data_IF_911392418262
#
_entry.id   IF_911392418262
#
_cell.length_a   1.000
_cell.length_b   1.000
_cell.length_c   1.000
_cell.angle_alpha   90.00
_cell.angle_beta   90.00
_cell.angle_gamma   90.00
#
_symmetry.space_group_name_H-M   'P 1'
#
loop_
_entity.id
_entity.type
_entity.pdbx_description
1 polymer ?
#
# COMPACT_ATOMS: atom_id res chain seq x y z
N UNK A 1 14.39 58.20 56.86
CA UNK A 1 13.63 59.90 57.16
C UNK A 1 12.35 60.18 57.85
N UNK A 2 13.04 60.50 59.22
CA UNK A 2 11.51 60.91 60.08
C UNK A 2 11.19 62.74 59.83
N UNK A 3 9.87 62.68 60.14
CA UNK A 3 9.26 64.05 60.30
C UNK A 3 9.68 65.06 61.37
N UNK A 4 9.26 66.14 60.72
CA UNK A 4 9.92 67.33 62.10
C UNK A 4 9.23 66.98 62.94
N UNK A 5 8.14 66.35 63.03
CA UNK A 5 7.05 66.04 64.52
C UNK A 5 7.99 65.05 65.25
N UNK A 6 9.00 64.45 64.81
CA UNK A 6 9.93 63.79 66.02
C UNK A 6 10.58 64.52 66.65
N UNK A 7 11.57 65.74 66.13
CA UNK A 7 12.10 67.27 66.96
C UNK A 7 11.62 68.28 67.12
N UNK A 8 10.48 68.01 67.18
CA UNK A 8 9.60 69.76 67.79
C UNK A 8 7.76 69.17 67.36
N UNK A 9 7.17 69.72 68.96
CA UNK A 9 5.91 69.63 69.25
C UNK A 9 5.38 70.53 68.75
N UNK A 10 6.17 71.56 68.22
CA UNK A 10 5.20 72.56 67.58
C UNK A 10 4.81 72.02 65.81
N UNK A 11 4.44 71.27 65.44
CA UNK A 11 3.91 70.70 64.53
C UNK A 11 2.71 70.82 64.35
N UNK A 12 2.04 69.89 62.65
CA UNK A 12 0.98 69.73 62.76
C UNK A 12 0.55 68.78 62.80
N UNK A 13 -0.86 68.38 63.39
CA UNK A 13 -1.30 66.80 64.12
C UNK A 13 -0.77 65.53 62.99
N UNK A 14 -0.54 66.49 61.93
CA UNK A 14 -0.16 65.24 61.04
C UNK A 14 1.47 65.35 61.05
N UNK A 15 2.03 66.00 61.91
CA UNK A 15 3.96 66.06 62.20
C UNK A 15 4.45 67.04 60.83
N UNK A 16 3.42 67.59 60.10
CA UNK A 16 4.22 68.58 59.38
C UNK A 16 4.87 70.12 59.75
N UNK A 17 5.66 71.16 59.05
CA UNK A 17 5.71 71.73 59.21
C UNK A 17 4.19 72.97 59.40
N UNK A 18 4.01 73.68 60.02
CA UNK A 18 2.68 74.57 60.32
C UNK A 18 3.66 75.69 60.35
N UNK A 19 2.42 76.85 60.17
CA UNK A 19 2.82 78.27 59.28
C UNK A 19 2.71 78.74 61.46
N UNK A 20 3.08 79.46 61.80
CA UNK A 20 2.81 80.49 62.59
C UNK A 20 1.63 81.68 62.39
N UNK A 21 0.71 82.03 63.38
CA UNK A 21 -0.28 82.97 63.16
C UNK A 21 -0.15 83.71 64.61
N UNK A 22 0.41 85.08 64.59
CA UNK A 22 0.21 86.12 65.24
C UNK A 22 -1.06 86.34 66.07
N UNK A 23 -2.12 86.13 65.32
CA UNK A 23 -3.74 86.51 65.70
C UNK A 23 -4.32 85.37 66.37
N UNK A 24 -3.77 84.07 66.27
CA UNK A 24 -3.82 82.60 66.92
C UNK A 24 -3.10 82.38 68.05
N UNK A 25 -2.18 83.09 68.30
CA UNK A 25 -0.89 82.84 69.45
C UNK A 25 -0.21 81.54 69.28
N UNK A 26 -0.67 80.71 67.77
CA UNK A 26 0.28 79.30 67.42
C UNK A 26 1.65 79.78 66.70
N UNK A 27 2.69 79.33 67.14
CA UNK A 27 4.24 79.76 67.11
C UNK A 27 4.56 78.79 66.30
N UNK A 28 4.67 79.34 65.42
CA UNK A 28 5.55 78.42 63.87
C UNK A 28 6.30 77.48 63.68
N UNK A 29 6.31 76.06 63.64
CA UNK A 29 7.45 75.07 63.33
C UNK A 29 8.73 75.54 63.30
N UNK A 30 9.86 75.53 64.55
CA UNK A 30 10.80 75.62 64.16
C UNK A 30 11.78 75.37 63.42
N UNK A 31 12.61 75.50 62.93
CA UNK A 31 13.47 74.79 61.88
C UNK A 31 14.95 74.51 62.64
N UNK A 32 14.66 73.05 62.97
CA UNK A 32 15.43 72.47 64.22
C UNK A 32 16.72 71.91 63.34
N UNK A 33 17.84 71.67 64.37
CA UNK A 33 19.03 71.32 63.53
C UNK A 33 19.34 70.31 63.20
N UNK A 34 18.76 69.16 63.98
CA UNK A 34 18.38 67.56 64.10
C UNK A 34 18.00 67.29 62.65
N UNK A 35 16.70 68.42 62.58
CA UNK A 35 16.13 67.41 61.44
C UNK A 35 16.58 68.07 59.98
N UNK A 36 17.54 69.18 59.94
CA UNK A 36 18.28 69.69 58.63
C UNK A 36 19.18 68.81 58.77
N UNK A 37 20.13 68.71 59.66
CA UNK A 37 21.68 67.27 59.47
C UNK A 37 20.76 65.89 59.42
N UNK A 38 19.61 64.92 59.44
CA UNK A 38 19.59 64.22 58.80
C UNK A 38 18.92 64.47 56.97
N UNK A 39 18.13 65.66 56.82
CA UNK A 39 17.90 65.82 55.26
C UNK A 39 19.60 65.99 54.92
N UNK A 40 20.40 66.77 55.04
CA UNK A 40 21.48 66.65 54.89
C UNK A 40 22.55 65.35 54.32
N UNK A 41 22.42 64.50 55.61
CA UNK A 41 22.68 63.07 55.72
C UNK A 41 22.16 61.94 54.40
N UNK A 42 21.00 62.76 54.50
CA UNK A 42 20.52 61.81 53.15
C UNK A 42 20.50 62.10 51.71
N UNK A 43 21.04 63.44 51.54
CA UNK A 43 21.17 64.29 50.00
C UNK A 43 22.80 63.39 50.48
N UNK A 44 23.17 63.91 51.14
CA UNK A 44 25.23 63.64 51.00
C UNK A 44 25.38 61.64 50.45
N UNK A 45 24.30 60.60 51.33
CA UNK A 45 24.20 59.60 51.23
C UNK A 45 23.75 59.35 49.25
N UNK A 46 23.30 60.26 48.89
CA UNK A 46 22.94 59.71 47.29
C UNK A 46 23.60 60.07 46.49
N UNK A 47 25.17 61.25 47.23
CA UNK A 47 26.10 61.90 46.33
C UNK A 47 27.01 60.67 46.69
N UNK A 48 27.27 60.27 47.50
CA UNK A 48 28.02 59.41 48.07
C UNK A 48 28.21 58.01 47.58
N UNK A 49 27.05 57.49 47.22
CA UNK A 49 26.56 56.21 46.58
C UNK A 49 26.87 56.24 45.01
N UNK A 50 27.20 57.94 44.11
CA UNK A 50 26.90 57.61 42.53
C UNK A 50 28.39 58.34 42.42
N UNK A 51 28.67 59.10 43.36
CA UNK A 51 30.25 59.94 42.73
C UNK A 51 31.02 59.45 43.55
N UNK A 52 30.98 58.77 45.06
CA UNK A 52 32.37 58.76 45.89
C UNK A 52 32.85 59.85 46.74
N UNK A 53 32.86 60.74 46.70
CA UNK A 53 32.91 62.00 47.48
C UNK A 53 32.03 63.25 47.40
N UNK A 54 32.20 64.40 48.42
CA UNK A 54 31.49 65.29 47.94
C UNK A 54 32.49 66.59 47.44
N UNK A 55 32.36 67.39 47.12
CA UNK A 55 32.87 68.55 46.28
C UNK A 55 32.09 69.99 46.87
N UNK A 56 32.56 70.66 47.64
CA UNK A 56 32.54 71.77 48.55
C UNK A 56 32.14 73.13 46.94
N UNK A 57 32.29 72.68 45.80
CA UNK A 57 32.55 73.75 45.10
C UNK A 57 31.51 73.67 43.66
N UNK A 58 30.75 71.77 44.09
CA UNK A 58 29.80 72.16 42.96
C UNK A 58 28.60 71.42 43.33
N UNK A 59 27.77 73.28 43.10
CA UNK A 59 26.50 73.03 43.60
C UNK A 59 24.99 72.02 43.39
N UNK A 60 25.95 71.50 42.23
CA UNK A 60 24.76 70.69 40.56
C UNK A 60 25.55 69.32 41.22
N UNK A 61 25.79 68.41 42.60
CA UNK A 61 26.49 67.28 43.08
C UNK A 61 24.99 66.49 43.01
N UNK A 62 23.80 66.85 43.74
CA UNK A 62 22.49 65.57 43.86
C UNK A 62 22.18 65.58 42.16
N UNK A 63 21.62 66.51 41.74
CA UNK A 63 21.39 66.54 40.26
C UNK A 63 22.13 65.72 39.11
N UNK A 64 23.87 65.46 39.61
CA UNK A 64 24.31 64.69 38.64
C UNK A 64 24.28 63.18 39.27
N UNK A 65 24.37 63.34 40.52
CA UNK A 65 24.12 61.93 41.38
C UNK A 65 22.75 61.09 41.17
N UNK A 66 21.38 62.13 40.60
CA UNK A 66 20.33 61.61 39.94
C UNK A 66 20.53 61.04 38.26
N UNK A 67 21.37 62.12 37.19
CA UNK A 67 21.54 61.30 36.23
C UNK A 67 22.32 60.24 36.40
N UNK A 68 23.54 59.98 37.23
CA UNK A 68 24.03 58.72 36.81
C UNK A 68 23.24 57.94 36.87
N UNK A 69 22.51 57.75 38.35
CA UNK A 69 21.63 56.94 38.52
C UNK A 69 20.29 56.15 37.33
N UNK A 70 20.10 57.05 36.82
CA UNK A 70 19.05 56.65 35.27
C UNK A 70 19.97 56.44 34.10
N UNK A 71 21.18 56.95 33.87
CA UNK A 71 22.15 56.68 32.57
C UNK A 71 21.77 55.21 32.17
N UNK A 72 22.02 54.23 33.46
CA UNK A 72 21.95 53.16 33.05
C UNK A 72 20.57 52.06 32.64
N UNK A 73 19.61 53.04 32.94
CA UNK A 73 18.45 52.98 32.76
C UNK A 73 18.05 53.69 31.46
N UNK A 74 17.60 51.59 30.61
CA UNK A 74 17.02 52.26 29.06
C UNK A 74 15.43 52.69 29.29
N UNK A 75 16.11 54.05 27.96
CA UNK A 75 14.48 54.81 27.87
C UNK A 75 14.01 53.57 27.27
N UNK A 76 12.61 53.46 27.15
CA UNK A 76 11.87 52.77 26.61
C UNK A 76 12.19 52.20 25.10
N UNK A 77 13.14 51.06 25.07
CA UNK A 77 13.88 50.43 24.06
C UNK A 77 12.82 49.38 23.14
N UNK A 78 12.85 49.80 22.17
CA UNK A 78 11.95 48.41 21.17
C UNK A 78 12.71 47.44 20.89
N UNK A 79 13.92 47.11 21.17
CA UNK A 79 15.51 46.32 20.66
C UNK A 79 15.41 45.70 21.83
N UNK A 80 15.67 44.37 22.13
CA UNK A 80 16.90 43.88 23.11
C UNK A 80 18.49 44.51 23.24
N UNK A 81 19.07 44.97 22.43
CA UNK A 81 20.53 45.87 22.43
C UNK A 81 20.04 47.06 23.18
N UNK A 82 18.92 47.97 22.91
CA UNK A 82 18.39 49.26 23.68
C UNK A 82 18.41 48.92 25.10
N UNK A 83 17.86 47.29 25.20
CA UNK A 83 18.34 46.95 26.82
C UNK A 83 19.70 46.88 27.56
N UNK A 84 20.82 46.95 26.51
CA UNK A 84 22.01 46.16 26.68
C UNK A 84 21.96 44.42 27.32
N UNK A 85 20.95 44.20 25.83
CA UNK A 85 21.29 42.55 25.81
C UNK A 85 21.78 42.25 24.23
N UNK A 86 22.77 41.78 24.19
CA UNK A 86 23.63 41.90 23.36
C UNK A 86 24.09 40.45 22.86
N UNK A 87 23.58 39.60 24.06
CA UNK A 87 24.33 37.78 23.53
C UNK A 87 22.43 37.01 22.92
N UNK A 88 21.50 37.88 22.55
CA UNK A 88 20.62 37.68 22.06
C UNK A 88 20.41 37.39 20.63
N UNK A 89 19.80 36.87 20.17
CA UNK A 89 19.89 37.17 18.51
C UNK A 89 18.57 38.00 17.53
N UNK A 90 19.21 38.85 17.23
CA UNK A 90 18.35 40.09 16.56
C UNK A 90 16.90 38.71 15.29
N UNK A 91 16.11 39.94 15.25
CA UNK A 91 14.69 38.88 14.36
C UNK A 91 15.59 39.10 13.02
N UNK A 92 16.54 39.74 12.45
CA UNK A 92 17.24 39.38 11.48
C UNK A 92 18.04 38.17 11.29
N UNK A 93 18.94 38.04 12.18
CA UNK A 93 19.92 36.92 12.21
C UNK A 93 18.76 35.39 12.03
N UNK A 94 17.94 35.58 12.96
CA UNK A 94 16.79 34.40 13.03
C UNK A 94 16.41 33.82 11.66
N UNK A 95 15.58 35.12 10.93
CA UNK A 95 14.90 34.96 9.54
C UNK A 95 16.40 34.37 9.05
N UNK A 96 17.44 35.18 8.93
CA UNK A 96 18.27 34.59 8.09
C UNK A 96 18.28 33.30 7.94
N UNK A 97 19.10 32.33 9.39
CA UNK A 97 18.78 31.08 9.96
C UNK A 97 17.63 30.21 9.70
N UNK A 98 16.52 30.83 9.96
CA UNK A 98 15.45 29.78 9.04
C UNK A 98 15.80 29.87 7.62
N UNK A 99 15.63 30.68 7.03
CA UNK A 99 15.41 30.98 5.71
C UNK A 99 16.71 29.99 5.35
N UNK A 100 17.88 29.97 5.50
CA UNK A 100 19.12 29.27 5.33
C UNK A 100 18.30 27.61 5.19
N UNK A 101 17.64 27.62 6.47
CA UNK A 101 16.85 25.70 6.81
C UNK A 101 15.69 25.68 5.69
N UNK A 102 14.73 26.32 5.12
CA UNK A 102 13.80 26.39 4.96
C UNK A 102 13.12 26.58 3.24
N UNK A 103 14.38 27.34 2.67
CA UNK A 103 14.36 27.90 1.14
C UNK A 103 15.51 27.37 0.54
N UNK A 104 16.12 26.30 0.82
CA UNK A 104 17.34 26.02 0.24
C UNK A 104 17.00 24.02 -0.62
N UNK A 105 16.60 23.46 -0.03
CA UNK A 105 15.54 22.28 -0.74
C UNK A 105 14.72 21.96 -1.08
N UNK A 106 14.45 21.27 -2.21
CA UNK A 106 13.13 20.72 -2.90
C UNK A 106 12.90 18.96 -2.89
N UNK A 107 14.54 18.83 -2.42
CA UNK A 107 14.08 17.42 -1.93
C UNK A 107 14.67 16.59 -0.34
N UNK A 108 14.09 15.35 0.04
CA UNK A 108 14.37 14.89 1.22
C UNK A 108 15.48 15.62 1.71
N UNK A 109 16.47 15.16 0.72
CA UNK A 109 18.17 14.92 1.27
C UNK A 109 18.60 16.42 1.63
N UNK A 110 18.11 17.32 0.63
CA UNK A 110 18.45 19.13 0.92
C UNK A 110 17.50 19.78 2.52
N UNK A 111 16.73 18.78 2.94
CA UNK A 111 16.45 19.06 4.08
C UNK A 111 16.86 17.99 5.27
N UNK A 112 17.96 17.37 5.15
CA UNK A 112 18.52 16.41 5.63
C UNK A 112 18.58 15.20 6.38
N UNK A 113 17.35 14.60 5.22
CA UNK A 113 16.77 13.83 5.33
C UNK A 113 17.13 12.56 4.62
N UNK A 114 17.90 11.58 5.07
CA UNK A 114 19.43 10.64 4.53
C UNK A 114 18.91 9.35 3.84
N UNK A 115 17.66 8.59 5.08
CA UNK A 115 17.00 7.58 5.47
C UNK A 115 16.10 7.35 4.24
N UNK A 116 15.13 8.28 3.53
CA UNK A 116 14.21 8.50 2.68
C UNK A 116 14.92 7.92 0.83
N UNK A 117 13.84 7.00 0.24
CA UNK A 117 14.29 6.89 -0.85
C UNK A 117 14.21 7.92 -2.15
N UNK A 118 14.81 8.42 -2.78
CA UNK A 118 14.95 9.16 -3.99
C UNK A 118 13.92 8.88 -4.75
N UNK A 119 13.44 9.66 -6.10
CA UNK A 119 12.87 9.65 -6.81
C UNK A 119 13.65 8.69 -8.14
N UNK A 120 14.81 9.01 -8.11
CA UNK A 120 16.09 8.44 -9.06
C UNK A 120 15.63 6.57 -8.28
N UNK A 121 16.16 6.33 -7.36
CA UNK A 121 16.41 4.78 -6.49
C UNK A 121 15.20 4.20 -6.78
N UNK A 122 13.62 4.53 -6.91
CA UNK A 122 12.47 4.04 -6.97
C UNK A 122 11.99 4.08 -8.49
N UNK A 123 12.62 4.70 -9.21
CA UNK A 123 12.50 4.71 -10.52
C UNK A 123 13.19 3.56 -10.99
N UNK A 124 14.27 3.71 -11.02
CA UNK A 124 15.51 2.37 -11.18
C UNK A 124 15.00 1.03 -10.81
N UNK A 125 14.27 1.02 -8.84
CA UNK A 125 13.28 -0.43 -8.72
C UNK A 125 12.34 -0.43 -9.54
N UNK A 126 11.76 0.20 -10.04
CA UNK A 126 10.61 -0.02 -10.54
C UNK A 126 10.71 -0.09 -12.19
N UNK A 127 11.71 0.45 -12.73
CA UNK A 127 12.79 0.25 -14.33
C UNK A 127 12.75 -1.33 -14.50
N UNK A 128 13.60 -2.11 -13.29
CA UNK A 128 14.19 -3.48 -13.19
C UNK A 128 12.44 -4.40 -12.88
N UNK A 129 11.99 -3.96 -12.72
CA UNK A 129 10.52 -4.66 -12.50
C UNK A 129 9.67 -4.59 -13.19
N UNK A 130 9.33 -3.52 -14.14
CA UNK A 130 8.38 -3.48 -15.18
C UNK A 130 8.69 -3.56 -16.80
N UNK A 131 10.06 -2.85 -16.93
CA UNK A 131 10.99 -2.87 -18.33
C UNK A 131 11.73 -4.03 -18.27
N UNK A 132 12.13 -4.97 -17.66
CA UNK A 132 12.90 -6.01 -18.16
C UNK A 132 12.35 -7.23 -18.89
N UNK A 133 11.28 -8.04 -18.01
CA UNK A 133 10.59 -8.95 -17.52
C UNK A 133 9.55 -9.18 -18.65
N UNK A 134 9.67 -10.11 -20.21
CA UNK A 134 8.69 -10.16 -20.98
C UNK A 134 7.95 -11.40 -20.96
N UNK A 135 8.43 -12.05 -19.28
CA UNK A 135 7.50 -13.69 -18.61
C UNK A 135 7.10 -13.28 -17.63
N UNK A 136 6.20 -14.05 -17.03
CA UNK A 136 5.88 -13.91 -15.42
C UNK A 136 6.56 -14.25 -14.39
N UNK A 137 7.67 -15.19 -14.70
CA UNK A 137 9.14 -15.06 -14.20
C UNK A 137 10.11 -14.28 -13.80
N UNK A 138 10.28 -13.44 -15.23
CA UNK A 138 10.48 -12.01 -14.89
C UNK A 138 10.09 -10.81 -14.01
N UNK A 139 8.69 -11.00 -13.30
CA UNK A 139 8.18 -9.96 -12.79
C UNK A 139 8.13 -10.89 -11.42
N UNK A 140 8.82 -11.86 -11.38
CA UNK A 140 8.84 -12.54 -10.13
C UNK A 140 7.61 -13.71 -9.62
N UNK A 141 7.14 -13.87 -10.71
CA UNK A 141 5.76 -15.09 -10.24
C UNK A 141 6.55 -16.44 -10.88
N UNK A 142 6.84 -17.09 -9.99
CA UNK A 142 7.92 -18.40 -10.58
C UNK A 142 6.85 -19.93 -10.24
N UNK A 143 5.37 -19.76 -9.65
CA UNK A 143 4.13 -20.53 -10.05
C UNK A 143 3.41 -20.86 -11.29
N UNK A 144 3.99 -19.89 -11.92
CA UNK A 144 3.03 -19.92 -13.37
C UNK A 144 3.34 -20.75 -14.32
N UNK A 145 2.56 -21.39 -15.33
CA UNK A 145 2.99 -22.17 -15.97
C UNK A 145 3.69 -21.48 -17.36
N UNK A 146 4.46 -22.13 -18.12
CA UNK A 146 5.10 -21.62 -18.70
C UNK A 146 4.52 -22.09 -20.13
N UNK A 147 4.70 -21.02 -21.27
CA UNK A 147 4.42 -21.69 -22.88
C UNK A 147 4.62 -22.98 -23.03
N UNK A 148 5.83 -23.35 -23.12
CA UNK A 148 6.43 -24.60 -23.32
C UNK A 148 5.40 -25.84 -22.45
N UNK A 149 5.39 -25.44 -21.10
CA UNK A 149 4.44 -26.60 -19.92
C UNK A 149 3.10 -26.59 -21.11
N UNK A 150 2.29 -25.76 -20.95
CA UNK A 150 0.98 -25.59 -21.76
C UNK A 150 0.82 -26.16 -23.11
N UNK A 151 2.07 -26.17 -23.62
CA UNK A 151 1.81 -26.65 -25.17
C UNK A 151 2.31 -27.92 -25.05
N UNK A 152 3.25 -28.71 -23.86
CA UNK A 152 3.59 -29.92 -23.89
C UNK A 152 2.33 -30.49 -23.56
N UNK A 153 1.50 -30.32 -22.61
CA UNK A 153 0.59 -30.70 -22.11
C UNK A 153 -0.37 -30.52 -22.85
N UNK A 154 -1.09 -29.80 -23.69
CA UNK A 154 -1.82 -29.95 -24.92
C UNK A 154 -1.18 -30.92 -25.67
N UNK A 155 -0.08 -30.92 -26.18
CA UNK A 155 0.38 -31.93 -27.39
C UNK A 155 -0.23 -33.79 -26.66
N UNK A 156 0.00 -33.57 -25.30
CA UNK A 156 0.00 -34.86 -24.91
C UNK A 156 -1.51 -35.23 -24.47
N UNK A 157 -2.42 -34.33 -25.00
CA UNK A 157 -3.62 -34.65 -24.67
C UNK A 157 -4.45 -35.69 -25.61
N UNK A 158 -4.75 -36.59 -25.45
CA UNK A 158 -5.40 -37.46 -26.61
C UNK A 158 -6.64 -36.71 -27.15
N UNK A 159 -7.51 -36.86 -28.26
CA UNK A 159 -9.04 -36.37 -28.32
C UNK A 159 -9.81 -37.23 -27.84
N UNK A 160 -10.49 -36.60 -27.91
CA UNK A 160 -12.38 -37.40 -27.26
C UNK A 160 -12.36 -38.44 -27.87
N UNK A 161 -12.66 -39.45 -27.82
CA UNK A 161 -13.32 -40.87 -28.26
C UNK A 161 -15.00 -40.34 -28.51
N UNK A 162 -15.40 -40.72 -29.57
CA UNK A 162 -16.97 -40.60 -29.99
C UNK A 162 -17.74 -41.78 -30.20
N UNK A 163 -18.90 -41.78 -30.07
CA UNK A 163 -19.84 -43.14 -29.89
C UNK A 163 -21.41 -43.09 -30.41
N UNK A 164 -22.01 -43.84 -31.27
CA UNK A 164 -23.48 -43.73 -31.10
C UNK A 164 -23.78 -44.97 -30.03
N UNK A 165 -24.45 -44.70 -29.36
CA UNK A 165 -24.57 -46.04 -28.44
C UNK A 165 -25.98 -46.39 -28.49
N UNK A 166 -26.06 -46.97 -29.39
CA UNK A 166 -28.06 -47.57 -29.59
C UNK A 166 -27.78 -49.00 -29.86
N UNK A 167 -28.57 -49.76 -29.87
CA UNK A 167 -28.72 -51.03 -30.26
C UNK A 167 -28.14 -51.54 -31.31
N UNK A 168 -27.75 -50.50 -32.88
CA UNK A 168 -26.99 -50.75 -34.01
C UNK A 168 -26.44 -49.46 -33.97
N UNK A 169 -25.18 -49.26 -33.46
CA UNK A 169 -24.23 -48.52 -32.86
C UNK A 169 -22.55 -48.55 -33.33
N UNK A 170 -21.85 -47.71 -32.53
CA UNK A 170 -20.52 -47.35 -32.78
C UNK A 170 -19.71 -46.85 -31.70
N UNK A 171 -18.58 -47.20 -31.98
CA UNK A 171 -17.78 -45.94 -31.13
C UNK A 171 -16.36 -45.86 -32.31
N UNK A 172 -15.71 -45.11 -31.77
CA UNK A 172 -14.23 -44.31 -32.67
C UNK A 172 -13.55 -44.06 -31.60
N UNK A 173 -12.33 -44.32 -31.49
CA UNK A 173 -10.91 -44.46 -30.82
C UNK A 173 -10.74 -43.00 -31.89
N UNK A 174 -10.57 -41.82 -31.39
CA UNK A 174 -10.36 -40.56 -31.68
C UNK A 174 -8.58 -40.41 -31.94
N UNK A 175 -8.23 -41.23 -31.74
CA UNK A 175 -6.22 -41.24 -31.91
C UNK A 175 -5.73 -42.05 -32.73
N UNK A 176 -6.41 -43.18 -32.69
CA UNK A 176 -6.34 -44.83 -33.44
C UNK A 176 -7.05 -45.03 -34.92
N UNK A 177 -7.92 -44.45 -34.79
CA UNK A 177 -8.88 -44.82 -35.85
C UNK A 177 -9.31 -45.97 -35.64
N UNK A 178 -9.04 -46.41 -34.55
CA UNK A 178 -9.69 -47.99 -34.09
C UNK A 178 -11.69 -47.60 -34.05
N UNK A 179 -12.56 -48.00 -35.37
CA UNK A 179 -13.92 -48.02 -35.61
C UNK A 179 -14.09 -49.17 -34.86
N UNK A 180 -15.29 -49.47 -33.97
CA UNK A 180 -15.94 -51.00 -33.87
C UNK A 180 -17.63 -50.47 -34.10
N UNK A 181 -18.07 -51.77 -34.71
CA UNK A 181 -19.57 -51.24 -34.45
C UNK A 181 -20.61 -52.73 -33.91
N UNK A 182 -21.42 -52.43 -34.19
CA UNK A 182 -22.55 -53.70 -33.84
C UNK A 182 -23.77 -53.35 -34.16
N UNK A 183 -24.55 -54.42 -34.21
CA UNK A 183 -25.54 -54.60 -34.19
C UNK A 183 -26.65 -55.68 -34.17
N UNK A 184 -27.72 -56.02 -34.36
CA UNK A 184 -28.47 -57.22 -34.77
C UNK A 184 -29.19 -57.19 -35.70
N UNK A 185 -29.69 -58.41 -36.01
CA UNK A 185 -31.05 -58.58 -37.49
C UNK A 185 -30.79 -60.25 -37.25
N UNK A 186 -32.16 -60.30 -38.26
CA UNK A 186 -32.05 -61.63 -38.59
C UNK A 186 -32.05 -62.44 -40.16
N UNK A 187 -31.32 -63.63 -40.43
CA UNK A 187 -31.76 -64.14 -41.60
C UNK A 187 -32.72 -65.59 -41.54
N UNK A 188 -33.34 -65.45 -42.70
CA UNK A 188 -34.10 -66.62 -42.64
C UNK A 188 -33.46 -67.89 -42.94
N UNK A 189 -34.65 -69.37 -42.81
CA UNK A 189 -33.46 -70.60 -43.32
C UNK A 189 -32.93 -70.60 -44.12
N UNK A 190 -31.51 -71.69 -44.26
CA UNK A 190 -30.87 -72.01 -45.18
C UNK A 190 -30.51 -70.35 -46.20
N UNK A 191 -30.48 -68.91 -45.67
CA UNK A 191 -30.06 -67.92 -46.22
C UNK A 191 -29.18 -67.18 -46.24
N UNK A 192 -28.72 -66.07 -46.65
CA UNK A 192 -27.80 -64.76 -46.87
C UNK A 192 -29.06 -63.61 -47.26
N UNK A 193 -28.81 -62.98 -45.93
CA UNK A 193 -29.68 -61.59 -46.51
C UNK A 193 -29.03 -60.62 -47.58
N UNK A 194 -29.88 -59.76 -47.83
CA UNK A 194 -29.80 -58.46 -48.27
C UNK A 194 -28.44 -58.09 -48.14
N UNK A 195 -27.49 -56.82 -48.67
CA UNK A 195 -26.82 -56.24 -48.04
C UNK A 195 -27.01 -55.11 -47.29
N UNK A 196 -26.32 -55.64 -45.87
CA UNK A 196 -26.75 -54.26 -44.99
C UNK A 196 -25.73 -53.10 -44.75
N UNK A 197 -26.06 -52.47 -44.84
CA UNK A 197 -25.22 -50.69 -44.44
C UNK A 197 -24.45 -50.86 -43.00
N UNK A 198 -23.18 -50.83 -42.61
CA UNK A 198 -22.54 -49.90 -41.82
C UNK A 198 -23.11 -48.78 -41.09
N UNK A 199 -23.65 -48.83 -39.45
CA UNK A 199 -23.76 -47.51 -39.19
C UNK A 199 -23.04 -46.43 -39.52
N UNK A 200 -21.78 -46.79 -39.72
CA UNK A 200 -20.75 -45.59 -40.36
C UNK A 200 -19.71 -46.50 -41.15
N UNK A 201 -19.34 -45.36 -42.34
CA UNK A 201 -18.17 -46.79 -43.40
C UNK A 201 -16.76 -46.71 -42.45
N UNK A 202 -16.12 -48.12 -42.53
CA UNK A 202 -14.93 -48.43 -42.32
C UNK A 202 -14.10 -47.28 -43.87
N UNK A 203 -12.47 -47.80 -43.85
CA UNK A 203 -11.92 -47.30 -44.02
C UNK A 203 -11.47 -48.91 -44.66
N UNK A 204 -11.12 -49.86 -43.50
CA UNK A 204 -10.95 -50.71 -43.93
C UNK A 204 -11.48 -51.41 -43.28
N UNK A 205 -11.41 -52.96 -42.94
CA UNK A 205 -12.13 -54.26 -42.29
C UNK A 205 -11.39 -54.65 -41.62
N UNK A 206 -10.89 -55.07 -40.67
CA UNK A 206 -10.19 -55.99 -39.76
C UNK A 206 -11.01 -57.25 -39.51
N UNK A 207 -12.35 -56.93 -38.76
CA UNK A 207 -12.77 -58.31 -38.23
C UNK A 207 -14.33 -58.51 -38.42
N UNK A 208 -15.14 -58.98 -38.81
CA UNK A 208 -16.72 -59.01 -38.84
C UNK A 208 -17.14 -60.21 -38.05
N UNK A 209 -17.94 -60.56 -37.43
CA UNK A 209 -18.37 -61.11 -36.63
C UNK A 209 -19.85 -61.42 -36.63
N UNK A 210 -20.53 -62.21 -36.27
CA UNK A 210 -21.85 -63.03 -35.55
C UNK A 210 -22.07 -63.94 -34.79
N UNK A 211 -22.81 -63.87 -33.95
CA UNK A 211 -23.24 -64.72 -33.24
C UNK A 211 -24.88 -64.80 -33.01
N UNK A 212 -25.38 -66.04 -33.61
CA UNK A 212 -26.63 -66.54 -33.03
C UNK A 212 -26.71 -66.36 -31.76
N UNK A 213 -28.00 -65.55 -31.78
CA UNK A 213 -29.13 -65.57 -30.03
C UNK A 213 -30.07 -66.05 -30.06
N UNK A 214 -30.55 -66.69 -30.86
CA UNK A 214 -32.01 -67.47 -31.08
C UNK A 214 -31.67 -69.15 -30.22
N UNK A 215 -31.86 -69.46 -29.77
CA UNK A 215 -31.68 -71.10 -28.98
C UNK A 215 -32.15 -71.74 -30.27
N UNK A 216 -31.93 -72.81 -30.73
CA UNK A 216 -32.45 -73.83 -31.61
C UNK A 216 -31.98 -75.59 -31.91
N UNK A 217 -32.24 -76.61 -31.77
CA UNK A 217 -31.47 -77.78 -31.30
C UNK A 217 -31.24 -78.34 -32.68
N UNK A 218 -31.10 -77.44 -33.85
CA UNK A 218 -30.68 -78.04 -35.29
C UNK A 218 -29.49 -77.60 -35.66
N UNK A 219 -28.40 -77.59 -34.85
CA UNK A 219 -26.92 -77.48 -35.71
C UNK A 219 -26.15 -79.05 -35.75
N UNK A 220 -26.01 -79.85 -36.80
CA UNK A 220 -25.12 -80.86 -36.83
C UNK A 220 -24.11 -80.67 -37.32
N UNK A 221 -23.06 -79.51 -37.83
CA UNK A 221 -22.03 -79.10 -38.48
C UNK A 221 -20.85 -78.00 -38.02
N UNK A 222 -22.01 -77.09 -37.20
CA UNK A 222 -20.76 -76.42 -36.20
C UNK A 222 -20.65 -74.80 -36.61
N UNK A 223 -21.51 -74.66 -37.66
CA UNK A 223 -21.37 -73.04 -38.05
C UNK A 223 -23.01 -72.82 -38.84
N UNK A 224 -23.45 -72.49 -37.25
CA UNK A 224 -25.32 -72.22 -38.21
C UNK A 224 -25.44 -71.04 -38.71
N UNK A 225 -25.10 -70.27 -38.22
CA UNK A 225 -25.10 -68.56 -38.62
C UNK A 225 -24.41 -67.71 -38.01
N UNK A 226 -23.94 -66.14 -38.66
CA UNK A 226 -23.01 -65.88 -38.32
C UNK A 226 -23.28 -64.30 -38.90
N UNK A 227 -22.02 -63.14 -39.08
CA UNK A 227 -22.07 -62.48 -40.43
C UNK A 227 -20.71 -61.72 -40.69
N UNK A 228 -20.93 -61.42 -42.08
CA UNK A 228 -19.40 -61.18 -42.82
C UNK A 228 -19.51 -60.06 -43.35
N UNK A 229 -18.25 -59.32 -43.50
CA UNK A 229 -18.48 -57.75 -44.04
C UNK A 229 -17.94 -57.80 -46.30
N UNK A 230 -18.87 -57.30 -46.78
CA UNK A 230 -18.70 -57.68 -47.90
C UNK A 230 -17.88 -56.70 -48.52
N UNK A 231 -17.97 -55.27 -48.05
CA UNK A 231 -17.21 -54.05 -48.92
C UNK A 231 -16.86 -53.13 -47.17
N UNK A 232 -16.19 -52.58 -47.26
CA UNK A 232 -15.77 -51.58 -45.99
C UNK A 232 -17.25 -50.42 -45.33
N UNK A 233 -18.29 -50.63 -46.59
CA UNK A 233 -19.54 -49.95 -46.12
C UNK A 233 -20.64 -51.01 -45.57
N UNK A 234 -20.56 -52.08 -45.83
CA UNK A 234 -21.58 -52.82 -45.91
C UNK A 234 -21.43 -54.26 -45.56
N UNK A 235 -21.90 -55.08 -44.71
CA UNK A 235 -21.89 -56.58 -44.50
C UNK A 235 -23.13 -57.53 -44.43
N UNK A 236 -22.91 -58.87 -44.41
CA UNK A 236 -24.57 -59.77 -44.45
C UNK A 236 -24.19 -60.49 -43.31
N UNK A 237 -25.55 -61.09 -43.19
CA UNK A 237 -25.80 -62.00 -42.12
C UNK A 237 -25.85 -63.14 -42.79
N UNK A 238 -25.94 -64.52 -42.38
CA UNK A 238 -26.23 -65.65 -42.77
C UNK A 238 -26.57 -66.98 -41.69
N UNK A 239 -27.39 -67.75 -42.19
CA UNK A 239 -27.75 -68.39 -41.83
C UNK A 239 -27.86 -70.15 -42.48
N UNK A 240 -27.38 -71.38 -41.90
CA UNK A 240 -27.42 -72.59 -42.64
C UNK A 240 -28.36 -72.74 -41.91
N UNK A 241 -29.57 -72.89 -41.12
CA UNK A 241 -29.86 -73.57 -39.96
C UNK A 241 -31.53 -74.17 -41.29
N UNK A 242 -31.87 -75.04 -41.81
CA UNK A 242 -32.66 -75.42 -42.93
C UNK A 242 -34.32 -75.24 -42.45
N UNK A 243 -34.39 -75.07 -41.25
CA UNK A 243 -35.49 -75.02 -40.91
C UNK A 243 -36.66 -73.80 -40.02
N UNK A 244 -35.05 -73.29 -39.48
CA UNK A 244 -35.30 -71.71 -38.67
C UNK A 244 -34.52 -70.33 -39.15
N UNK A 245 -35.21 -69.56 -39.13
CA UNK A 245 -34.51 -68.38 -39.14
C UNK A 245 -33.43 -68.21 -37.85
N UNK A 246 -32.79 -67.36 -38.00
CA UNK A 246 -31.89 -67.10 -37.12
C UNK A 246 -31.26 -65.76 -36.53
N UNK A 247 -31.59 -65.19 -35.03
CA UNK A 247 -31.28 -63.94 -34.89
C UNK A 247 -30.19 -63.79 -34.51
N UNK A 248 -29.41 -63.21 -35.07
CA UNK A 248 -27.63 -62.85 -34.96
C UNK A 248 -27.24 -61.17 -34.17
N UNK A 249 -26.39 -61.27 -33.50
CA UNK A 249 -25.55 -60.09 -32.96
C UNK A 249 -24.52 -60.14 -33.55
N UNK A 250 -24.26 -58.85 -34.44
CA UNK A 250 -22.60 -58.96 -35.12
C UNK A 250 -22.14 -57.64 -34.51
N UNK A 251 -20.55 -57.90 -34.79
CA UNK A 251 -19.67 -57.06 -34.31
C UNK A 251 -18.70 -56.62 -35.62
N UNK A 252 -18.54 -55.70 -35.36
CA UNK A 252 -17.12 -55.33 -36.68
C UNK A 252 -15.90 -54.62 -35.92
N UNK A 253 -14.95 -54.85 -36.49
CA UNK A 253 -13.90 -53.77 -36.18
C UNK A 253 -13.22 -53.81 -37.31
N UNK A 254 -12.71 -52.59 -37.56
CA UNK A 254 -11.63 -51.55 -38.67
C UNK A 254 -10.98 -50.66 -38.13
N UNK A 255 -10.48 -49.81 -39.22
CA UNK A 255 -10.02 -48.61 -39.34
C UNK A 255 -11.10 -47.27 -40.08
N UNK A 256 -11.55 -46.34 -38.80
CA UNK A 256 -12.53 -45.26 -39.55
C UNK A 256 -11.62 -44.21 -40.83
N UNK A 257 -12.55 -43.75 -41.37
CA UNK A 257 -12.01 -42.67 -42.46
C UNK A 257 -11.58 -41.70 -41.94
N UNK A 258 -10.46 -41.14 -42.56
CA UNK A 258 -9.62 -40.08 -42.31
C UNK A 258 -8.42 -40.37 -40.95
N UNK A 259 -8.14 -41.48 -40.49
CA UNK A 259 -7.23 -41.75 -39.44
C UNK A 259 -6.11 -42.68 -40.27
#
# INVERSE_FOLDING_TARGET
MDRVSAWTTLCTPEGLFRWGSQAGGVPATPLVAGWLNMLQEELVAVVMAYQGSLNPEDSQQLLKSLRAMVANFATKATTLAGYGILDAYTKAQADMLLSQKANNAITLGGYGIGDAYTKAEVDHLLTFRAAVANTLAGYGILDAYTRAEVDAGLAAKQNKNTALMAATGWKLDSATGLLEQWGSGSAGPDATTAAIDFPRPFAEVYSCFGNKTSPNATDGDGNSAGAFAISNTQYKLFNDTANFAAAIQWRALGKAPGY
#
